data_IF_287102271369
#
_entry.id   IF_287102271369
#
_cell.length_a   1.000
_cell.length_b   1.000
_cell.length_c   1.000
_cell.angle_alpha   90.00
_cell.angle_beta   90.00
_cell.angle_gamma   90.00
#
_symmetry.space_group_name_H-M   'P 1'
#
loop_
_entity.id
_entity.type
_entity.pdbx_description
1 polymer ?
#
# COMPACT_ATOMS: atom_id res chain seq x y z
N UNK A 1 -1.39 -12.54 -1.31
CA UNK A 1 -2.36 -12.61 -0.44
C UNK A 1 -1.80 -12.59 0.73
N UNK A 2 -2.57 -11.93 1.88
CA UNK A 2 -2.00 -12.39 3.29
C UNK A 2 -1.12 -10.59 3.49
N UNK A 3 -2.06 -9.22 2.85
CA UNK A 3 -1.68 -8.10 3.33
C UNK A 3 -2.02 -7.40 4.40
N UNK A 4 -2.02 -8.12 5.95
CA UNK A 4 -3.34 -7.58 6.95
C UNK A 4 -3.95 -5.86 6.90
N UNK A 5 -4.35 -6.06 6.20
CA UNK A 5 -5.33 -4.99 5.60
C UNK A 5 -4.64 -3.64 4.56
N UNK A 6 -3.09 -3.90 4.58
CA UNK A 6 -2.89 -3.07 4.06
C UNK A 6 -2.58 -3.38 2.13
N UNK A 7 -3.44 -3.89 1.64
CA UNK A 7 -3.67 -4.58 -0.14
C UNK A 7 -3.66 -3.64 -0.93
N UNK A 8 -4.34 -2.65 -0.85
CA UNK A 8 -4.22 -1.32 -2.02
C UNK A 8 -3.09 -0.58 -1.80
N UNK A 9 -2.62 -0.33 -0.41
CA UNK A 9 -1.05 -0.06 -0.41
C UNK A 9 0.19 -0.75 -0.89
N UNK A 10 -0.07 -2.17 -0.94
CA UNK A 10 1.32 -3.14 -1.56
C UNK A 10 1.13 -4.18 -2.53
N UNK A 11 -0.29 -4.05 -2.98
CA UNK A 11 -0.55 -4.93 -4.32
C UNK A 11 0.35 -4.57 -5.48
N UNK A 12 0.58 -3.21 -5.47
CA UNK A 12 1.64 -3.25 -6.97
C UNK A 12 3.02 -3.40 -6.71
N UNK A 13 3.64 -3.13 -5.67
CA UNK A 13 4.76 -4.05 -5.13
C UNK A 13 5.13 -5.45 -4.98
N UNK A 14 3.80 -6.07 -4.63
CA UNK A 14 4.01 -7.79 -4.21
C UNK A 14 3.59 -8.13 -5.74
N UNK A 15 3.14 -7.39 -6.36
CA UNK A 15 2.84 -8.07 -7.45
C UNK A 15 3.52 -7.85 -8.64
N UNK A 16 4.66 -6.80 -8.34
CA UNK A 16 6.17 -6.09 -8.75
C UNK A 16 7.04 -7.56 -8.56
N UNK A 17 7.06 -7.94 -7.40
CA UNK A 17 7.90 -9.22 -6.68
C UNK A 17 7.57 -10.61 -7.46
N UNK A 18 6.60 -10.65 -7.26
CA UNK A 18 5.73 -11.88 -8.05
C UNK A 18 6.02 -12.31 -9.17
N UNK A 19 5.45 -11.02 -10.01
CA UNK A 19 6.00 -11.08 -11.53
C UNK A 19 7.66 -11.37 -12.09
N UNK A 20 8.65 -10.72 -10.92
CA UNK A 20 9.81 -11.04 -11.20
C UNK A 20 10.18 -12.68 -10.73
N UNK A 21 9.42 -13.46 -10.13
CA UNK A 21 9.69 -14.58 -9.35
C UNK A 21 8.89 -15.24 -10.39
N UNK A 22 7.96 -14.98 -11.20
CA UNK A 22 7.19 -15.46 -12.45
C UNK A 22 8.30 -15.67 -13.77
N UNK A 23 9.30 -14.73 -13.78
CA UNK A 23 10.04 -14.64 -15.13
C UNK A 23 11.43 -15.76 -14.60
N UNK A 24 11.70 -16.16 -13.59
CA UNK A 24 12.38 -17.59 -13.69
C UNK A 24 12.01 -18.53 -13.69
N UNK A 25 10.83 -19.21 -13.29
CA UNK A 25 10.26 -20.15 -13.96
C UNK A 25 10.02 -20.26 -15.50
N UNK A 26 10.22 -19.15 -16.92
CA UNK A 26 10.63 -20.03 -18.06
C UNK A 26 9.28 -19.67 -18.68
N UNK A 27 8.03 -20.03 -18.00
CA UNK A 27 6.67 -20.16 -19.22
C UNK A 27 6.37 -18.81 -19.39
N UNK A 28 5.53 -18.60 -20.04
CA UNK A 28 5.27 -16.94 -20.49
C UNK A 28 3.52 -17.12 -20.11
N UNK A 29 3.06 -18.09 -20.12
CA UNK A 29 1.04 -18.38 -20.13
C UNK A 29 1.22 -18.63 -18.43
N UNK A 30 0.32 -17.52 -17.66
CA UNK A 30 0.11 -17.41 -16.46
C UNK A 30 -1.21 -17.41 -16.18
N UNK A 31 -1.75 -18.05 -15.02
CA UNK A 31 -2.97 -17.90 -14.39
C UNK A 31 -3.06 -16.88 -13.21
N UNK A 32 -3.75 -15.98 -12.88
CA UNK A 32 -3.90 -15.35 -11.97
C UNK A 32 -5.53 -15.25 -11.05
N UNK A 33 -5.48 -15.98 -9.90
CA UNK A 33 -6.48 -16.27 -9.40
C UNK A 33 -6.61 -14.95 -8.27
N UNK A 34 -8.08 -15.01 -8.80
CA UNK A 34 -8.99 -13.39 -8.03
C UNK A 34 -8.73 -12.01 -8.88
N UNK A 35 -9.93 -11.62 -9.09
CA UNK A 35 -9.61 -10.33 -9.50
C UNK A 35 -10.33 -8.73 -8.81
N UNK A 36 -9.37 -8.64 -7.54
CA UNK A 36 -9.21 -8.01 -6.59
C UNK A 36 -7.96 -6.99 -6.63
N UNK A 37 -7.88 -5.87 -5.92
CA UNK A 37 -6.58 -5.29 -6.28
C UNK A 37 -5.51 -6.22 -6.31
N UNK A 38 -4.89 -6.77 -5.53
CA UNK A 38 -3.84 -7.67 -5.50
C UNK A 38 -4.11 -8.46 -6.80
N UNK A 39 -4.91 -9.24 -7.85
CA UNK A 39 -4.67 -9.87 -8.76
C UNK A 39 -4.69 -9.02 -10.12
N UNK A 40 -5.67 -8.24 -9.78
CA UNK A 40 -4.97 -6.94 -10.78
C UNK A 40 -3.56 -6.44 -11.03
N UNK A 41 -3.59 -6.34 -10.36
CA UNK A 41 -1.67 -5.40 -9.71
C UNK A 41 -0.84 -6.35 -9.97
N UNK A 42 -0.86 -7.96 -10.31
CA UNK A 42 0.11 -9.13 -10.38
C UNK A 42 -0.26 -9.12 -11.51
N UNK A 43 -1.68 -9.11 -12.16
CA UNK A 43 -1.56 -9.53 -13.72
C UNK A 43 -1.15 -8.14 -14.31
N UNK A 44 -1.43 -7.09 -14.35
CA UNK A 44 -0.63 -5.97 -15.01
C UNK A 44 0.87 -5.60 -14.73
N UNK A 45 1.53 -6.26 -13.63
CA UNK A 45 2.61 -6.38 -13.63
C UNK A 45 3.49 -7.74 -14.71
N UNK A 46 2.74 -8.64 -14.62
CA UNK A 46 2.95 -9.79 -15.64
C UNK A 46 2.95 -9.36 -17.08
N UNK A 47 1.98 -8.48 -17.41
CA UNK A 47 1.60 -8.06 -18.81
C UNK A 47 2.62 -7.19 -18.78
N UNK A 48 3.07 -6.47 -17.97
CA UNK A 48 4.30 -5.32 -18.58
C UNK A 48 5.95 -6.12 -18.98
N UNK A 49 5.83 -7.47 -18.23
CA UNK A 49 7.34 -8.52 -18.29
C UNK A 49 6.56 -9.33 -19.52
N UNK A 50 5.59 -9.14 -20.37
CA UNK A 50 5.44 -9.83 -21.34
C UNK A 50 4.75 -11.51 -21.58
N UNK A 51 3.58 -11.32 -20.01
CA UNK A 51 3.52 -12.52 -19.97
C UNK A 51 1.93 -12.61 -20.39
N UNK A 52 1.28 -13.81 -21.48
CA UNK A 52 -0.38 -13.97 -21.92
C UNK A 52 -0.50 -14.15 -20.45
N UNK A 53 -1.64 -13.32 -19.86
CA UNK A 53 -2.13 -13.09 -18.51
C UNK A 53 -3.76 -13.85 -18.49
N UNK A 54 -4.31 -14.83 -17.77
CA UNK A 54 -5.48 -15.19 -17.75
C UNK A 54 -5.64 -15.06 -16.53
N UNK A 55 -6.81 -14.14 -15.86
CA UNK A 55 -7.53 -13.79 -14.65
C UNK A 55 -8.49 -14.98 -14.36
N UNK A 56 -8.50 -16.08 -13.33
CA UNK A 56 -9.84 -16.96 -13.07
C UNK A 56 -10.48 -16.30 -11.93
N UNK A 57 -11.68 -15.71 -11.48
CA UNK A 57 -12.13 -14.93 -10.71
C UNK A 57 -13.55 -16.12 -10.39
N UNK A 58 -14.30 -15.75 -9.47
CA UNK A 58 -15.70 -15.70 -9.08
C UNK A 58 -16.57 -14.64 -8.90
N UNK A 59 -15.88 -13.34 -8.46
CA UNK A 59 -16.55 -11.59 -8.62
C UNK A 59 -15.39 -11.15 -9.46
N UNK A 60 -16.10 -10.31 -9.84
CA UNK A 60 -15.44 -8.94 -11.04
C UNK A 60 -15.25 -7.65 -10.23
N UNK A 61 -14.71 -6.62 -10.79
CA UNK A 61 -15.28 -4.81 -9.83
C UNK A 61 -16.65 -5.15 -10.23
N UNK A 62 -17.62 -4.28 -9.53
CA UNK A 62 -16.97 -4.21 -8.34
C UNK A 62 -17.63 -5.08 -7.13
N UNK A 63 -18.11 -5.71 -7.34
CA UNK A 63 -18.26 -7.11 -6.47
C UNK A 63 -17.18 -8.04 -5.76
N UNK A 64 -16.37 -7.04 -5.79
CA UNK A 64 -15.24 -7.46 -5.32
C UNK A 64 -14.69 -7.25 -3.68
N UNK A 65 -14.23 -7.38 -2.57
CA UNK A 65 -13.91 -7.17 -1.33
C UNK A 65 -13.17 -6.01 -1.55
N UNK A 66 -12.06 -5.75 -2.19
CA UNK A 66 -11.10 -4.56 -3.11
C UNK A 66 -12.41 -3.18 -3.01
N UNK A 67 -13.36 -3.37 -3.61
CA UNK A 67 -14.03 -2.17 -3.72
C UNK A 67 -14.95 -1.70 -2.56
N UNK A 68 -15.03 -2.21 -1.72
CA UNK A 68 -15.38 -1.78 -0.29
C UNK A 68 -14.45 -1.70 0.62
N UNK A 69 -13.05 -1.72 0.34
CA UNK A 69 -11.44 -0.68 1.00
C UNK A 69 -11.94 0.27 1.11
N UNK A 70 -11.61 1.19 2.19
CA UNK A 70 -11.01 2.43 1.85
C UNK A 70 -10.37 3.13 1.59
N UNK A 71 -8.77 2.01 0.72
CA UNK A 71 -8.31 2.11 -0.42
C UNK A 71 -7.24 3.40 0.07
N UNK A 72 -7.30 4.02 1.28
CA UNK A 72 -5.47 4.72 1.56
C UNK A 72 -4.17 4.08 1.80
N UNK A 73 -3.41 4.82 1.24
CA UNK A 73 -1.93 4.83 1.01
C UNK A 73 -1.37 4.71 2.82
N UNK A 74 -1.71 3.44 3.12
CA UNK A 74 -1.03 3.57 4.51
C UNK A 74 -0.35 1.85 4.77
N UNK A 75 1.07 1.72 4.27
CA UNK A 75 2.01 0.73 4.07
C UNK A 75 1.98 -0.02 5.29
N UNK A 76 1.21 -0.70 6.66
CA UNK A 76 1.31 -1.55 7.83
C UNK A 76 1.04 -2.61 7.53
N UNK A 77 1.64 -3.31 8.34
CA UNK A 77 0.94 -4.86 8.19
C UNK A 77 0.78 -4.87 10.39
N UNK A 78 0.13 -5.52 10.22
CA UNK A 78 -0.69 -6.45 11.01
C UNK A 78 -0.50 -7.66 11.14
N UNK A 79 -0.02 -8.09 10.36
CA UNK A 79 -0.03 -9.75 10.35
C UNK A 79 1.02 -10.60 11.06
N UNK A 80 2.06 -9.91 11.13
CA UNK A 80 3.52 -10.30 10.94
C UNK A 80 3.49 -10.40 12.46
N UNK A 81 4.20 -10.91 13.60
CA UNK A 81 4.02 -10.44 14.94
C UNK A 81 5.78 -9.79 15.20
N UNK A 82 6.03 -9.20 16.08
CA UNK A 82 7.68 -8.27 15.63
C UNK A 82 8.76 -9.53 16.11
N UNK A 83 8.15 -11.13 16.36
CA UNK A 83 8.88 -11.98 16.49
C UNK A 83 8.94 -12.95 15.27
N UNK A 84 7.99 -12.23 14.22
CA UNK A 84 8.13 -13.40 13.02
C UNK A 84 8.72 -11.99 11.65
N UNK A 85 9.41 -11.11 12.23
CA UNK A 85 9.76 -9.99 11.03
C UNK A 85 11.24 -10.42 11.37
N UNK A 86 11.71 -11.37 10.40
CA UNK A 86 13.22 -11.23 9.85
C UNK A 86 13.44 -9.71 8.87
N UNK A 87 14.85 -9.60 9.28
CA UNK A 87 15.55 -8.51 8.07
C UNK A 87 14.92 -8.60 6.63
N UNK A 88 14.93 -9.96 6.46
CA UNK A 88 14.61 -10.11 4.76
C UNK A 88 12.90 -10.03 4.30
N UNK A 89 12.47 -10.14 5.32
CA UNK A 89 11.27 -9.84 5.78
C UNK A 89 10.89 -7.94 5.39
N UNK A 90 11.71 -7.42 6.33
CA UNK A 90 11.43 -6.10 6.46
C UNK A 90 11.37 -5.81 4.73
N UNK A 91 12.76 -5.86 4.63
CA UNK A 91 13.34 -5.65 3.17
C UNK A 91 12.32 -5.70 1.91
N UNK A 92 11.97 -6.86 2.06
CA UNK A 92 10.74 -7.36 0.94
C UNK A 92 9.38 -6.11 1.24
N UNK A 93 9.29 -6.34 2.45
CA UNK A 93 8.04 -4.93 2.70
C UNK A 93 8.13 -4.07 2.27
N UNK A 94 9.60 -3.67 2.35
CA UNK A 94 9.99 -1.82 2.23
C UNK A 94 9.92 -1.79 0.43
N UNK A 95 10.76 -2.80 0.23
CA UNK A 95 10.39 -2.84 -1.56
C UNK A 95 9.05 -2.71 -1.97
N UNK A 96 8.37 -3.23 -1.38
CA UNK A 96 7.11 -3.80 -2.01
C UNK A 96 6.31 -2.69 -1.68
N UNK A 97 6.32 -1.54 -0.81
CA UNK A 97 5.77 -0.41 -0.65
C UNK A 97 6.37 0.73 -0.78
N UNK A 98 8.19 1.07 -1.20
CA UNK A 98 8.30 1.68 -2.58
C UNK A 98 7.66 1.70 -3.87
N UNK A 99 7.60 0.50 -4.23
CA UNK A 99 7.25 0.42 -5.40
C UNK A 99 5.55 0.79 -5.54
N UNK A 100 4.76 0.21 -4.57
CA UNK A 100 3.91 0.71 -5.01
C UNK A 100 3.34 2.34 -4.82
N UNK A 101 4.25 2.75 -3.59
CA UNK A 101 4.09 4.36 -3.66
C UNK A 101 4.25 4.95 -5.07
N UNK A 102 5.45 4.83 -5.64
CA UNK A 102 5.83 5.31 -6.71
C UNK A 102 4.70 5.03 -7.75
N UNK A 103 4.23 3.74 -8.35
CA UNK A 103 3.56 3.52 -8.98
C UNK A 103 2.18 4.33 -8.46
N UNK A 104 1.60 4.50 -7.26
CA UNK A 104 0.29 5.35 -7.19
C UNK A 104 0.29 6.68 -7.76
N UNK A 105 1.82 7.56 -7.17
CA UNK A 105 1.94 8.88 -7.72
C UNK A 105 1.77 8.77 -9.51
N UNK A 106 2.43 7.73 -10.21
CA UNK A 106 2.33 7.90 -11.61
C UNK A 106 0.51 8.09 -11.90
N UNK A 107 -0.28 7.30 -11.39
CA UNK A 107 -1.74 7.41 -11.50
C UNK A 107 -2.43 8.90 -10.81
N UNK A 108 -1.80 9.35 -10.02
CA UNK A 108 -2.69 10.87 -9.93
C UNK A 108 -3.31 11.20 -10.71
N UNK A 109 -4.91 11.32 -10.37
CA UNK A 109 -5.32 12.27 -10.96
C UNK A 109 -6.67 11.30 -11.61
N UNK A 110 -7.85 12.01 -12.27
CA UNK A 110 -9.01 11.23 -12.42
C UNK A 110 -9.27 10.16 -13.38
N UNK A 111 -8.43 10.01 -14.34
CA UNK A 111 -8.52 8.48 -14.59
C UNK A 111 -8.45 7.69 -14.46
N UNK A 112 -7.59 7.32 -13.18
CA UNK A 112 -7.16 6.33 -11.93
C UNK A 112 -7.89 6.49 -10.85
N UNK A 113 -8.73 7.92 -10.60
CA UNK A 113 -9.40 7.46 -9.42
C UNK A 113 -8.08 7.84 -7.95
N UNK A 114 -6.85 7.95 -8.05
CA UNK A 114 -5.91 8.17 -7.11
C UNK A 114 -5.81 9.34 -6.71
N UNK A 115 -6.18 10.07 -5.49
CA UNK A 115 -6.00 11.47 -5.51
C UNK A 115 -5.05 11.40 -4.15
N UNK A 116 -4.32 13.22 -4.00
CA UNK A 116 -3.58 12.71 -2.62
C UNK A 116 -5.46 13.37 -1.38
N UNK A 117 -4.83 12.94 -0.36
CA UNK A 117 -6.01 13.45 0.41
C UNK A 117 -5.48 13.97 1.86
N UNK A 118 -5.95 15.07 2.96
CA UNK A 118 -5.48 15.13 4.19
C UNK A 118 -5.63 14.35 4.97
N UNK A 119 -4.75 14.22 5.81
CA UNK A 119 -5.62 12.96 6.49
C UNK A 119 -5.01 13.71 8.07
N UNK A 120 -6.44 13.87 9.19
CA UNK A 120 -6.27 14.77 10.47
C UNK A 120 -6.26 13.61 11.36
N UNK A 121 -5.59 13.95 11.81
CA UNK A 121 -5.69 12.98 13.88
C UNK A 121 -6.09 13.63 14.67
N UNK A 122 -7.12 12.91 15.23
CA UNK A 122 -7.37 13.73 16.56
C UNK A 122 -7.15 13.51 17.33
N UNK A 123 -6.18 14.57 18.17
CA UNK A 123 -5.83 14.87 19.65
C UNK A 123 -6.42 15.31 20.47
N UNK A 124 -6.80 14.21 21.60
CA UNK A 124 -7.40 14.68 23.21
C UNK A 124 -6.29 15.95 23.71
N UNK A 125 -6.53 16.73 23.92
CA UNK A 125 -5.53 17.81 24.33
C UNK A 125 -5.37 18.05 25.65
N UNK A 126 -6.35 16.93 26.54
CA UNK A 126 -5.96 16.46 28.12
C UNK A 126 -5.08 15.42 28.58
N UNK A 127 -4.70 15.04 26.87
CA UNK A 127 -3.78 13.84 27.52
C UNK A 127 -2.82 14.20 27.55
N UNK A 128 -1.60 13.82 28.27
CA UNK A 128 -0.43 13.92 28.55
C UNK A 128 0.55 12.86 27.40
N UNK A 129 1.08 13.54 26.76
CA UNK A 129 1.81 12.88 25.69
C UNK A 129 2.29 12.08 25.68
N UNK A 130 2.14 10.61 26.39
CA UNK A 130 2.48 9.40 26.52
C UNK A 130 1.54 8.71 25.59
N UNK A 131 1.40 8.69 24.33
CA UNK A 131 0.68 7.31 23.35
C UNK A 131 1.67 6.42 23.99
N UNK A 132 1.35 5.37 24.95
CA UNK A 132 2.16 4.04 24.55
C UNK A 132 1.44 3.41 23.10
N UNK A 133 2.52 3.81 22.02
CA UNK A 133 2.33 3.05 20.88
C UNK A 133 2.36 1.78 20.72
N UNK A 134 1.34 1.16 21.01
CA UNK A 134 1.05 -0.35 20.83
C UNK A 134 2.12 -0.46 20.14
N UNK A 135 2.64 -1.47 20.25
CA UNK A 135 4.08 -2.08 19.11
C UNK A 135 3.33 -2.14 17.65
N UNK A 136 2.13 -2.00 17.70
CA UNK A 136 1.39 -2.08 16.47
C UNK A 136 1.64 -1.08 15.50
N UNK A 137 1.24 0.20 16.35
CA UNK A 137 1.33 1.18 15.59
C UNK A 137 2.53 1.71 15.44
N UNK A 138 4.76 1.23 15.40
CA UNK A 138 4.99 1.68 14.79
C UNK A 138 5.26 2.23 13.43
N UNK A 139 4.99 2.99 12.66
CA UNK A 139 5.51 3.45 11.11
C UNK A 139 6.86 2.15 11.24
N UNK A 140 6.66 1.80 10.28
CA UNK A 140 7.98 0.97 9.35
C UNK A 140 8.80 2.10 9.19
N UNK A 141 10.04 2.00 9.90
CA UNK A 141 11.17 3.17 9.45
C UNK A 141 11.55 3.41 7.89
N UNK A 142 10.91 4.86 7.49
CA UNK A 142 11.17 5.30 6.72
C UNK A 142 12.28 4.42 5.71
N UNK A 143 11.87 4.20 3.83
CA UNK A 143 13.29 3.60 3.61
C UNK A 143 14.01 4.94 3.22
N UNK A 144 15.65 4.74 3.23
CA UNK A 144 16.65 5.91 2.51
C UNK A 144 15.91 6.34 1.48
N UNK A 145 15.55 7.10 1.47
CA UNK A 145 14.94 7.93 -0.70
C UNK A 145 13.93 7.97 -0.35
N UNK A 146 13.18 7.33 0.33
CA UNK A 146 11.58 8.12 0.01
C UNK A 146 11.52 9.56 0.62
N UNK A 147 10.60 10.49 0.08
CA UNK A 147 10.92 11.81 0.43
C UNK A 147 10.03 11.78 1.96
N UNK A 148 10.15 12.24 2.84
CA UNK A 148 10.00 12.14 4.29
C UNK A 148 8.50 12.65 4.29
N UNK A 149 7.99 14.06 3.33
CA UNK A 149 6.63 14.09 3.63
C UNK A 149 5.95 13.89 2.97
N UNK A 150 6.13 12.53 2.72
CA UNK A 150 4.99 11.79 1.84
C UNK A 150 4.74 10.60 2.40
N UNK A 151 5.41 10.19 3.43
CA UNK A 151 5.10 9.15 4.52
C UNK A 151 4.96 9.60 5.80
N UNK A 152 5.35 10.98 6.09
CA UNK A 152 4.27 11.49 7.25
C UNK A 152 3.30 12.33 6.85
N UNK A 153 2.50 11.55 6.19
CA UNK A 153 1.11 12.32 6.00
C UNK A 153 -0.03 11.83 7.02
N UNK A 154 0.54 11.27 7.60
CA UNK A 154 -0.44 11.49 9.15
C UNK A 154 0.27 11.66 10.15
N UNK A 155 1.30 12.81 9.70
CA UNK A 155 1.82 13.84 11.27
C UNK A 155 0.92 14.90 10.52
N UNK A 156 0.24 15.72 11.58
CA UNK A 156 0.00 17.06 11.76
C UNK A 156 1.41 17.99 11.38
N UNK A 157 1.79 18.79 10.00
CA UNK A 157 2.64 19.28 10.34
C UNK A 157 2.56 20.95 10.26
N UNK A 158 0.92 20.86 10.35
CA UNK A 158 0.47 22.39 10.83
C UNK A 158 0.36 22.67 12.11
N UNK A 159 1.24 23.15 12.77
CA UNK A 159 0.65 23.68 13.97
C UNK A 159 -0.67 23.48 14.54
N UNK A 160 -1.53 23.96 15.87
CA UNK A 160 -2.58 23.45 16.08
C UNK A 160 -3.06 24.88 15.81
N UNK A 161 -4.10 25.50 14.95
CA UNK A 161 -4.58 26.23 14.19
C UNK A 161 -4.56 26.67 12.98
N UNK A 162 -3.72 26.24 12.34
CA UNK A 162 -3.21 26.03 10.90
C UNK A 162 -3.57 25.61 10.27
N UNK A 163 -4.28 25.92 9.22
CA UNK A 163 -5.59 25.58 8.12
C UNK A 163 -4.75 26.05 6.71
N UNK A 164 -4.71 24.96 5.78
CA UNK A 164 -4.36 25.50 4.69
C UNK A 164 -5.05 26.08 3.45
N UNK A 165 -6.58 26.09 4.30
CA UNK A 165 -7.74 26.96 3.33
C UNK A 165 -8.13 28.26 4.70
N UNK A 166 -8.46 29.21 4.07
CA UNK A 166 -9.45 30.09 4.77
C UNK A 166 -10.85 29.39 5.15
N UNK A 167 -11.26 29.61 6.34
CA UNK A 167 -12.51 29.01 7.03
C UNK A 167 -13.59 29.73 5.93
N UNK A 168 -14.27 29.20 5.11
CA UNK A 168 -15.53 30.28 4.97
C UNK A 168 -16.26 31.25 5.02
#
# INVERSE_FOLDING_TARGET
YGHGGSGHSLAWGTGSLAADLAIEHGDRRVAVLGCGTVGLTAARQLQRRGFDVTIYTDKTPPYTTSNKAWAGFTPTSSLVSARGRTPAWEAQFRQAAEISYRQLQLMVGPRYGVSWIDDYGMMDSAAPTQRRSTRRDRPIPEPEGLLPSQLETGRNILGPGEHPFPSP
#
